data_IF_684724121762
#
_entry.id   IF_684724121762
#
_cell.length_a   1.000
_cell.length_b   1.000
_cell.length_c   1.000
_cell.angle_alpha   90.00
_cell.angle_beta   90.00
_cell.angle_gamma   90.00
#
_symmetry.space_group_name_H-M   'P 1'
#
loop_
_entity.id
_entity.type
_entity.pdbx_description
1 polymer ?
#
# COMPACT_ATOMS: atom_id res chain seq x y z
N UNK A 1 -26.38 -3.52 -0.90
CA UNK A 1 -27.28 -4.18 -2.17
C UNK A 1 -27.11 -5.40 -2.03
N UNK A 2 -27.78 -6.50 -2.13
CA UNK A 2 -27.42 -7.90 -1.96
C UNK A 2 -27.19 -8.58 -3.73
N UNK A 3 -26.25 -9.25 -4.08
CA UNK A 3 -26.07 -9.77 -5.27
C UNK A 3 -26.94 -10.17 -5.63
N UNK A 4 -28.00 -10.84 -5.30
CA UNK A 4 -29.26 -11.80 -5.95
C UNK A 4 -30.15 -10.22 -6.51
N UNK A 5 -29.85 -9.08 -6.39
CA UNK A 5 -30.71 -7.65 -6.89
C UNK A 5 -30.08 -7.35 -8.62
N UNK A 6 -28.43 -8.06 -8.77
CA UNK A 6 -27.73 -8.14 -9.73
C UNK A 6 -28.50 -8.66 -11.00
N UNK A 7 -29.71 -10.12 -10.91
CA UNK A 7 -30.10 -10.68 -11.99
C UNK A 7 -28.67 -11.86 -12.68
N UNK A 8 -27.75 -12.00 -12.07
CA UNK A 8 -26.71 -12.73 -12.50
C UNK A 8 -27.30 -14.41 -12.85
N UNK A 9 -26.64 -14.62 -14.07
CA UNK A 9 -26.66 -16.15 -14.55
C UNK A 9 -26.60 -17.10 -13.27
N UNK A 10 -27.45 -18.02 -13.74
CA UNK A 10 -27.46 -19.12 -12.64
C UNK A 10 -26.39 -19.37 -11.59
N UNK A 11 -25.02 -20.24 -12.79
CA UNK A 11 -23.85 -20.75 -11.91
C UNK A 11 -23.11 -19.23 -11.48
N UNK A 12 -23.43 -18.15 -11.89
CA UNK A 12 -22.95 -16.98 -11.16
C UNK A 12 -23.21 -16.67 -9.59
N UNK A 13 -24.59 -16.88 -9.45
CA UNK A 13 -25.50 -17.05 -8.03
C UNK A 13 -24.93 -18.07 -7.24
N UNK A 14 -25.00 -19.49 -8.32
CA UNK A 14 -24.63 -20.75 -7.01
C UNK A 14 -22.99 -21.01 -7.00
N UNK A 15 -22.11 -19.83 -7.60
CA UNK A 15 -20.65 -19.64 -7.40
C UNK A 15 -20.81 -18.47 -5.99
N UNK A 16 -21.34 -17.57 -6.19
CA UNK A 16 -21.40 -16.66 -5.05
C UNK A 16 -21.88 -16.72 -3.26
N UNK A 17 -22.88 -18.37 -3.68
CA UNK A 17 -23.23 -18.63 -2.53
C UNK A 17 -22.03 -19.92 -2.07
N UNK A 18 -21.49 -20.30 -2.75
CA UNK A 18 -20.23 -21.23 -2.45
C UNK A 18 -19.22 -20.84 -1.54
N UNK A 19 -19.08 -19.98 -2.31
CA UNK A 19 -18.19 -18.41 -1.66
C UNK A 19 -18.24 -17.78 -0.81
N UNK A 20 -19.67 -18.05 -0.31
CA UNK A 20 -20.09 -17.41 0.91
C UNK A 20 -20.44 -15.94 1.01
N UNK A 21 -20.63 -15.41 -0.47
CA UNK A 21 -20.73 -13.61 -0.49
C UNK A 21 -22.46 -13.34 -1.08
N UNK A 22 -22.36 -12.74 -0.03
CA UNK A 22 -24.13 -12.29 -0.06
C UNK A 22 -24.69 -10.70 -0.36
N UNK A 23 -23.41 -9.66 0.30
CA UNK A 23 -23.75 -8.51 0.27
C UNK A 23 -21.96 -8.11 -1.10
N UNK A 24 -22.75 -7.03 -1.45
CA UNK A 24 -21.74 -5.79 -2.27
C UNK A 24 -20.85 -4.79 -1.65
N UNK A 25 -19.73 -5.53 -1.39
CA UNK A 25 -19.24 -4.29 -1.13
C UNK A 25 -19.74 -2.63 -1.65
N UNK A 26 -18.89 -1.23 -1.09
CA UNK A 26 -19.29 0.15 -1.80
C UNK A 26 -18.54 0.56 -2.80
N UNK A 27 -17.10 -0.72 -3.47
CA UNK A 27 -16.89 -0.68 -4.65
C UNK A 27 -17.56 -1.57 -5.73
N UNK A 28 -18.49 -2.63 -5.12
CA UNK A 28 -19.18 -3.23 -5.91
C UNK A 28 -20.48 -2.61 -6.29
N UNK A 29 -20.93 -1.97 -5.15
CA UNK A 29 -22.32 -0.96 -5.36
C UNK A 29 -22.08 -0.45 -6.63
N UNK A 30 -21.17 0.35 -6.59
CA UNK A 30 -21.33 1.51 -7.30
C UNK A 30 -20.71 1.26 -8.74
N UNK A 31 -19.74 0.38 -9.11
CA UNK A 31 -19.23 0.43 -10.10
C UNK A 31 -19.70 -0.96 -10.98
N UNK A 32 -20.36 -2.06 -10.60
CA UNK A 32 -20.37 -3.04 -11.24
C UNK A 32 -21.91 -2.62 -12.01
N UNK A 33 -22.97 -2.22 -11.78
CA UNK A 33 -23.95 -1.48 -12.50
C UNK A 33 -23.49 -0.82 -13.60
N UNK A 34 -22.38 -0.28 -13.86
CA UNK A 34 -21.85 0.73 -14.50
C UNK A 34 -21.18 -0.53 -15.42
N UNK A 35 -20.28 -1.13 -15.28
CA UNK A 35 -19.47 -1.97 -16.03
C UNK A 35 -20.82 -3.53 -16.46
N UNK A 36 -21.86 -3.71 -16.12
CA UNK A 36 -22.97 -4.69 -16.69
C UNK A 36 -23.15 -3.39 -18.08
N UNK A 37 -23.59 -2.54 -17.80
CA UNK A 37 -23.98 -1.47 -18.87
C UNK A 37 -22.92 -1.52 -20.16
N UNK A 38 -21.79 -1.52 -19.79
CA UNK A 38 -20.70 -2.17 -20.91
C UNK A 38 -19.96 0.24 -21.04
N UNK A 39 -19.90 0.53 -20.17
CA UNK A 39 -19.60 1.84 -19.79
C UNK A 39 -17.94 1.26 -19.07
N UNK A 40 -17.06 2.63 -20.30
CA UNK A 40 -15.89 2.50 -19.09
C UNK A 40 -15.21 2.89 -18.02
N UNK A 41 -14.38 2.01 -17.44
CA UNK A 41 -14.64 2.73 -15.45
C UNK A 41 -13.31 2.80 -15.55
N UNK A 42 -12.91 4.04 -14.86
CA UNK A 42 -11.75 4.22 -13.59
C UNK A 42 -12.21 3.76 -12.35
N UNK A 43 -11.77 2.87 -11.46
CA UNK A 43 -12.24 2.94 -10.26
C UNK A 43 -11.23 3.13 -9.38
N UNK A 44 -11.01 4.17 -8.38
CA UNK A 44 -10.04 4.37 -7.57
C UNK A 44 -9.84 3.68 -6.14
N UNK A 45 -9.67 2.82 -5.65
CA UNK A 45 -10.00 2.41 -4.35
C UNK A 45 -8.77 1.26 -3.70
N UNK A 46 -9.10 1.51 -2.93
CA UNK A 46 -8.22 0.60 -1.98
C UNK A 46 -7.92 -1.30 -2.44
N UNK A 47 -6.88 -1.53 -2.32
CA UNK A 47 -6.25 -3.69 -2.05
C UNK A 47 -7.76 -3.76 -1.07
N UNK A 48 -8.18 -4.60 -1.26
CA UNK A 48 -9.28 -5.45 -0.19
C UNK A 48 -10.64 -5.13 -0.46
N UNK A 49 -10.53 -3.98 -1.21
CA UNK A 49 -12.48 -3.48 -1.61
C UNK A 49 -13.33 -4.20 -2.07
N UNK A 50 -12.65 -5.21 -2.73
CA UNK A 50 -13.58 -5.76 -3.78
C UNK A 50 -14.00 -5.91 -5.37
N UNK A 51 -12.42 -4.78 -5.85
CA UNK A 51 -12.55 -5.13 -6.99
C UNK A 51 -12.77 -5.84 -7.98
N UNK A 52 -11.74 -7.10 -7.50
CA UNK A 52 -11.68 -8.46 -8.22
C UNK A 52 -13.09 -8.97 -8.61
N UNK A 53 -13.94 -8.97 -8.15
CA UNK A 53 -14.77 -9.50 -8.54
C UNK A 53 -16.45 -8.42 -8.91
N UNK A 54 -15.72 -6.88 -8.35
CA UNK A 54 -16.67 -5.90 -9.57
C UNK A 54 -16.36 -5.81 -10.87
N UNK A 55 -14.96 -6.36 -11.28
CA UNK A 55 -14.77 -6.81 -12.90
C UNK A 55 -15.26 -8.32 -13.34
N UNK A 56 -14.77 -9.51 -12.46
CA UNK A 56 -15.05 -10.41 -12.65
C UNK A 56 -16.54 -10.83 -13.00
N UNK A 57 -17.46 -10.19 -12.10
CA UNK A 57 -19.01 -10.80 -12.56
C UNK A 57 -19.69 -10.26 -13.29
N UNK A 58 -19.27 -8.83 -14.01
CA UNK A 58 -19.44 -8.41 -15.63
C UNK A 58 -18.88 -8.96 -16.86
N UNK A 59 -17.81 -9.54 -16.47
CA UNK A 59 -17.40 -10.42 -17.48
C UNK A 59 -18.02 -11.77 -17.77
N UNK A 60 -18.24 -12.54 -16.61
CA UNK A 60 -18.89 -13.47 -16.49
C UNK A 60 -20.20 -13.42 -16.88
N UNK A 61 -20.82 -12.27 -16.63
CA UNK A 61 -22.22 -12.49 -17.01
C UNK A 61 -22.71 -11.77 -18.33
N UNK A 62 -21.03 -11.07 -19.31
CA UNK A 62 -21.40 -10.84 -20.49
C UNK A 62 -20.72 -11.83 -22.16
N UNK A 63 -20.13 -12.98 -20.57
CA UNK A 63 -19.72 -14.15 -21.81
C UNK A 63 -20.78 -14.97 -22.47
N UNK A 64 -20.21 -15.42 -23.66
CA UNK A 64 -21.10 -15.79 -24.75
C UNK A 64 -20.38 -16.95 -25.33
N UNK A 65 -20.61 -18.51 -24.75
CA UNK A 65 -19.85 -19.94 -24.98
C UNK A 65 -20.09 -19.89 -26.23
N UNK A 66 -20.95 -19.27 -27.46
CA UNK A 66 -21.21 -19.69 -28.33
C UNK A 66 -19.87 -19.38 -29.44
N UNK A 67 -19.24 -18.25 -28.85
CA UNK A 67 -18.03 -17.66 -29.32
C UNK A 67 -16.76 -18.12 -28.81
N UNK A 68 -15.95 -18.96 -29.98
CA UNK A 68 -14.74 -19.45 -29.79
C UNK A 68 -13.70 -18.55 -29.65
N UNK A 69 -13.17 -18.21 -28.66
CA UNK A 69 -12.31 -16.82 -28.58
C UNK A 69 -12.26 -16.16 -27.51
N UNK A 70 -11.33 -15.35 -27.19
CA UNK A 70 -10.82 -14.62 -26.53
C UNK A 70 -11.87 -13.51 -26.22
N UNK A 71 -12.54 -12.96 -24.99
CA UNK A 71 -13.68 -12.30 -24.70
C UNK A 71 -13.31 -11.27 -23.66
N UNK A 72 -12.57 -11.73 -22.85
CA UNK A 72 -11.73 -10.61 -22.15
C UNK A 72 -10.17 -10.97 -22.10
N UNK A 73 -9.80 -10.10 -21.37
CA UNK A 73 -7.63 -9.95 -21.51
C UNK A 73 -8.43 -9.09 -19.50
N UNK A 74 -7.36 -9.64 -19.08
CA UNK A 74 -7.24 -8.63 -17.54
C UNK A 74 -5.55 -8.86 -17.62
N UNK A 75 -4.91 -7.57 -17.28
CA UNK A 75 -3.88 -7.53 -17.31
C UNK A 75 -3.44 -7.20 -15.37
N UNK A 76 -2.59 -8.34 -14.77
CA UNK A 76 -2.10 -7.83 -13.39
C UNK A 76 -0.59 -7.51 -13.58
N UNK A 77 0.29 -6.09 -12.89
CA UNK A 77 0.93 -5.89 -12.61
C UNK A 77 2.37 -7.22 -11.89
N UNK A 78 1.66 -8.13 -11.20
CA UNK A 78 2.60 -9.27 -10.84
C UNK A 78 2.31 -10.63 -11.42
N UNK A 79 2.68 -11.41 -11.07
CA UNK A 79 2.61 -12.81 -11.02
C UNK A 79 1.45 -13.42 -10.45
N UNK A 80 1.81 -13.03 -9.26
CA UNK A 80 1.13 -13.27 -7.79
C UNK A 80 -0.42 -12.97 -8.18
N UNK A 81 -0.29 -11.54 -8.28
CA UNK A 81 -1.89 -11.13 -8.38
C UNK A 81 -2.26 -11.75 -9.75
N UNK A 82 -1.80 -12.05 -10.93
CA UNK A 82 -2.69 -12.54 -12.23
C UNK A 82 -2.83 -13.72 -11.64
N UNK A 83 -1.80 -14.73 -10.99
CA UNK A 83 -2.67 -16.20 -10.10
C UNK A 83 -3.94 -15.95 -9.28
N UNK A 84 -3.75 -14.89 -8.27
CA UNK A 84 -5.09 -14.89 -7.38
C UNK A 84 -6.66 -14.50 -8.71
N UNK A 85 -5.86 -13.82 -9.12
CA UNK A 85 -7.31 -13.62 -10.22
C UNK A 85 -7.65 -14.73 -10.70
N UNK A 86 -6.55 -15.43 -11.56
CA UNK A 86 -6.95 -16.60 -12.30
C UNK A 86 -7.69 -17.78 -10.59
N UNK A 87 -7.10 -17.75 -10.06
CA UNK A 87 -7.99 -18.89 -8.73
C UNK A 87 -9.58 -18.26 -8.39
N UNK A 88 -9.67 -17.14 -8.38
CA UNK A 88 -10.77 -16.64 -7.68
C UNK A 88 -11.69 -16.81 -9.43
N UNK A 89 -11.37 -16.27 -10.24
CA UNK A 89 -12.06 -16.78 -11.62
C UNK A 89 -12.02 -18.22 -12.03
N UNK A 90 -11.63 -19.54 -11.51
CA UNK A 90 -11.63 -20.62 -11.59
C UNK A 90 -12.93 -21.14 -10.24
N UNK A 91 -13.30 -20.64 -9.64
CA UNK A 91 -14.36 -20.51 -8.55
C UNK A 91 -15.82 -21.01 -9.81
N UNK A 92 -15.81 -19.84 -10.51
CA UNK A 92 -17.08 -19.98 -11.52
C UNK A 92 -17.30 -21.06 -12.47
N UNK A 93 -15.76 -21.74 -12.87
CA UNK A 93 -15.90 -23.03 -13.62
C UNK A 93 -16.25 -24.46 -13.29
N UNK A 94 -16.12 -24.27 -11.37
CA UNK A 94 -16.82 -25.25 -10.88
C UNK A 94 -18.40 -25.36 -11.08
N UNK A 95 -19.01 -24.19 -11.89
CA UNK A 95 -20.37 -24.52 -11.84
C UNK A 95 -20.51 -24.33 -13.30
N UNK A 96 -19.64 -23.95 -13.93
CA UNK A 96 -19.63 -24.06 -15.43
C UNK A 96 -18.35 -24.14 -16.36
N UNK A 97 -18.29 -25.52 -16.54
CA UNK A 97 -16.85 -26.25 -16.86
C UNK A 97 -16.59 -25.72 -18.40
N UNK A 98 -17.79 -25.26 -19.05
CA UNK A 98 -17.39 -25.05 -20.64
C UNK A 98 -16.76 -23.34 -20.78
N UNK A 99 -16.40 -23.59 -19.98
CA UNK A 99 -15.84 -21.80 -19.63
C UNK A 99 -14.09 -21.77 -19.76
N UNK A 100 -13.68 -21.51 -20.54
CA UNK A 100 -12.23 -21.54 -20.52
C UNK A 100 -11.15 -20.36 -20.15
N UNK A 101 -10.48 -20.77 -19.33
CA UNK A 101 -9.44 -19.77 -18.09
C UNK A 101 -8.33 -19.62 -18.80
N UNK A 102 -7.31 -19.19 -18.81
CA UNK A 102 -6.19 -19.35 -18.73
C UNK A 102 -5.14 -18.17 -18.21
N UNK A 103 -4.38 -18.01 -17.33
CA UNK A 103 -3.40 -17.76 -16.72
C UNK A 103 -1.89 -17.76 -17.70
N UNK A 104 -1.47 -16.54 -18.52
CA UNK A 104 -0.49 -16.26 -18.95
C UNK A 104 0.97 -15.27 -17.97
N UNK A 105 1.83 -16.11 -17.40
CA UNK A 105 2.97 -15.25 -16.19
C UNK A 105 4.26 -15.22 -16.85
N UNK A 106 4.85 -14.51 -16.79
CA UNK A 106 6.11 -14.72 -16.73
C UNK A 106 6.98 -15.81 -16.30
N UNK A 107 8.47 -16.80 -16.22
CA UNK A 107 8.51 -17.55 -15.76
C UNK A 107 8.09 -19.13 -15.74
N UNK A 108 7.23 -19.20 -16.50
CA UNK A 108 6.51 -20.73 -16.99
C UNK A 108 6.93 -20.77 -18.61
N UNK A 109 6.73 -22.14 -19.15
CA UNK A 109 7.56 -22.12 -20.24
C UNK A 109 6.53 -21.55 -21.37
N UNK A 110 7.18 -20.63 -22.16
CA UNK A 110 6.95 -20.18 -23.14
C UNK A 110 6.02 -21.04 -24.49
N UNK A 111 6.33 -22.30 -24.92
CA UNK A 111 6.39 -22.82 -25.92
C UNK A 111 5.18 -23.75 -25.44
N UNK A 112 5.14 -24.02 -24.70
CA UNK A 112 3.68 -25.23 -24.02
C UNK A 112 2.89 -24.11 -24.36
N UNK A 113 2.74 -23.04 -23.79
CA UNK A 113 1.57 -21.20 -23.58
C UNK A 113 1.27 -21.74 -25.28
N UNK A 114 2.01 -21.83 -26.27
CA UNK A 114 2.00 -21.61 -27.57
C UNK A 114 1.30 -22.56 -28.09
N UNK A 115 1.55 -24.33 -27.82
CA UNK A 115 1.29 -25.18 -28.27
C UNK A 115 -0.60 -25.42 -27.53
N UNK A 116 -0.79 -24.77 -26.45
CA UNK A 116 -1.76 -24.92 -26.12
C UNK A 116 -2.62 -24.19 -26.89
N UNK A 117 -2.49 -23.00 -27.07
CA UNK A 117 -3.12 -21.62 -27.66
C UNK A 117 -3.38 -22.19 -29.28
N UNK A 118 -2.73 -23.05 -29.83
CA UNK A 118 -2.51 -23.36 -31.16
C UNK A 118 -3.87 -24.28 -30.94
N UNK A 119 -4.76 -25.29 -30.10
CA UNK A 119 -5.44 -25.64 -30.31
C UNK A 119 -6.90 -25.63 -30.19
N UNK A 120 -6.47 -24.59 -29.00
CA UNK A 120 -7.75 -24.03 -28.44
C UNK A 120 -7.77 -22.73 -27.28
N UNK A 121 -8.34 -21.61 -28.24
CA UNK A 121 -8.34 -19.95 -27.29
C UNK A 121 -9.39 -20.08 -26.00
N UNK A 122 -8.44 -19.29 -25.10
CA UNK A 122 -9.55 -19.57 -23.79
C UNK A 122 -10.63 -17.81 -24.01
N UNK A 123 -11.41 -18.12 -23.07
CA UNK A 123 -12.41 -17.10 -23.28
C UNK A 123 -12.16 -16.05 -22.53
N UNK A 124 -11.41 -16.62 -20.96
CA UNK A 124 -10.85 -15.31 -20.36
C UNK A 124 -9.35 -15.59 -20.62
N UNK A 125 -8.37 -14.53 -20.58
CA UNK A 125 -7.06 -14.48 -20.45
C UNK A 125 -6.79 -13.20 -19.11
N UNK A 126 -5.82 -13.89 -18.55
CA UNK A 126 -5.24 -13.60 -17.43
C UNK A 126 -3.89 -13.04 -17.26
N UNK A 127 -2.76 -12.51 -17.03
CA UNK A 127 -1.60 -12.04 -16.75
C UNK A 127 -0.98 -11.06 -16.61
N UNK A 128 0.32 -11.60 -16.65
CA UNK A 128 1.06 -10.66 -16.54
C UNK A 128 1.30 -9.81 -17.96
N UNK A 129 1.46 -7.96 -18.10
CA UNK A 129 1.62 -7.84 -19.66
C UNK A 129 2.48 -7.87 -20.61
N UNK A 130 3.92 -8.13 -19.56
CA UNK A 130 4.67 -8.24 -21.32
C UNK A 130 4.80 -10.24 -21.15
N UNK A 131 3.87 -10.90 -20.74
CA UNK A 131 3.90 -12.72 -21.12
C UNK A 131 2.59 -12.23 -22.23
N UNK A 132 1.70 -11.81 -21.82
CA UNK A 132 0.67 -11.48 -23.08
C UNK A 132 0.67 -10.95 -24.34
N UNK A 133 1.60 -9.75 -23.77
CA UNK A 133 2.29 -8.66 -25.01
C UNK A 133 2.97 -10.14 -25.78
N UNK A 134 3.67 -11.01 -25.50
CA UNK A 134 4.80 -11.78 -25.96
C UNK A 134 3.63 -12.99 -26.52
N UNK A 135 2.64 -13.30 -26.02
CA UNK A 135 1.82 -14.16 -27.28
C UNK A 135 1.20 -13.83 -28.11
N UNK A 136 0.79 -12.51 -27.81
CA UNK A 136 0.08 -12.01 -29.15
C UNK A 136 1.05 -11.67 -29.85
N UNK A 137 2.42 -11.08 -29.68
CA UNK A 137 3.30 -10.74 -30.84
C UNK A 137 3.81 -12.12 -31.76
N UNK A 138 3.85 -13.42 -30.95
CA UNK A 138 4.17 -14.70 -31.45
C UNK A 138 2.82 -14.90 -32.31
N UNK A 139 1.43 -14.61 -32.36
CA UNK A 139 0.57 -14.41 -33.35
C UNK A 139 0.06 -16.02 -32.65
N UNK A 140 0.18 -16.88 -31.18
CA UNK A 140 -0.28 -17.54 -30.83
C UNK A 140 -1.67 -16.91 -29.56
N UNK A 141 -1.65 -15.96 -29.53
CA UNK A 141 -2.89 -15.10 -28.43
C UNK A 141 -3.91 -14.46 -29.33
N UNK A 142 -4.79 -14.70 -29.82
CA UNK A 142 -5.78 -14.17 -30.75
C UNK A 142 -6.67 -13.33 -29.79
N UNK A 143 -7.05 -11.94 -29.64
CA UNK A 143 -7.04 -10.63 -28.81
C UNK A 143 -8.22 -10.03 -29.53
N UNK A 144 -8.76 -10.26 -31.20
CA UNK A 144 -9.17 -9.50 -31.88
C UNK A 144 -10.80 -9.77 -31.68
N UNK A 145 -11.76 -10.79 -30.72
CA UNK A 145 -12.50 -11.35 -30.20
C UNK A 145 -12.87 -10.85 -28.68
N UNK A 146 -11.82 -10.22 -28.36
CA UNK A 146 -11.62 -9.51 -27.07
C UNK A 146 -13.12 -8.29 -26.68
N UNK A 147 -13.93 -8.60 -26.01
CA UNK A 147 -15.21 -7.58 -25.94
C UNK A 147 -14.42 -6.42 -24.71
N UNK A 148 -14.00 -7.25 -23.45
CA UNK A 148 -13.34 -6.56 -22.14
C UNK A 148 -12.10 -5.98 -21.94
N UNK A 149 -11.40 -5.46 -21.93
CA UNK A 149 -10.06 -5.23 -21.04
C UNK A 149 -9.50 -4.85 -20.07
N UNK A 150 -9.24 -5.63 -18.76
CA UNK A 150 -9.09 -5.05 -17.87
C UNK A 150 -7.90 -4.58 -17.16
N UNK A 151 -7.38 -3.17 -16.62
CA UNK A 151 -6.22 -3.11 -15.71
C UNK A 151 -6.47 -3.51 -14.58
N UNK A 152 -5.82 -4.06 -13.83
CA UNK A 152 -5.82 -4.33 -12.03
C UNK A 152 -4.20 -3.34 -11.51
N UNK A 153 -4.49 -3.02 -10.73
CA UNK A 153 -3.51 -2.33 -9.96
C UNK A 153 -2.48 -1.54 -11.40
N UNK A 154 -3.16 -0.67 -11.43
CA UNK A 154 -2.69 0.39 -12.78
C UNK A 154 -1.50 1.29 -12.60
N UNK A 155 -1.54 1.55 -11.54
CA UNK A 155 -0.39 2.09 -11.00
C UNK A 155 0.93 1.52 -10.27
N UNK A 156 0.80 0.28 -10.09
CA UNK A 156 1.56 -0.39 -9.66
C UNK A 156 2.04 -0.79 -11.62
N UNK A 157 1.14 -0.98 -12.17
CA UNK A 157 1.72 -1.74 -13.59
C UNK A 157 3.03 -0.61 -14.25
N UNK A 158 2.27 0.88 -13.72
CA UNK A 158 3.21 1.86 -13.99
C UNK A 158 4.43 2.16 -13.40
N UNK A 159 4.45 1.95 -12.27
CA UNK A 159 5.79 1.14 -10.87
C UNK A 159 6.71 0.35 -11.67
N UNK A 160 6.19 -0.26 -12.43
CA UNK A 160 6.65 -1.81 -12.69
C UNK A 160 7.18 -1.10 -14.31
N UNK A 161 7.09 -0.15 -14.66
CA UNK A 161 7.76 -0.09 -16.31
C UNK A 161 6.57 -1.36 -16.97
N UNK A 162 5.64 -1.29 -17.02
CA UNK A 162 4.44 -2.30 -17.78
C UNK A 162 3.37 -1.64 -19.01
N UNK A 163 3.56 0.35 -18.56
CA UNK A 163 2.77 0.95 -19.15
C UNK A 163 2.74 0.57 -20.88
N UNK A 164 4.23 0.50 -21.56
CA UNK A 164 4.40 0.21 -22.47
C UNK A 164 3.85 -0.76 -23.34
N UNK A 165 3.85 -1.73 -22.44
CA UNK A 165 3.04 -3.09 -22.54
C UNK A 165 1.79 -3.22 -22.72
N UNK A 166 1.13 -3.07 -21.84
CA UNK A 166 -0.25 -2.33 -21.54
C UNK A 166 -0.68 -1.79 -22.66
N UNK A 167 -0.09 -0.66 -23.24
CA UNK A 167 -0.20 0.23 -24.28
C UNK A 167 -0.18 -0.43 -25.84
N UNK A 168 0.57 -1.59 -26.30
CA UNK A 168 0.60 -2.15 -27.23
C UNK A 168 -0.21 -3.42 -27.13
N UNK A 169 -0.60 -3.57 -25.61
CA UNK A 169 -2.26 -4.59 -25.58
C UNK A 169 -3.20 -4.15 -26.20
N UNK A 170 -3.36 -2.64 -25.26
CA UNK A 170 -4.60 -2.09 -25.89
C UNK A 170 -4.79 -2.18 -27.13
N UNK A 171 -3.92 -1.08 -28.34
CA UNK A 171 -3.72 -0.83 -29.13
C UNK A 171 -3.94 -2.30 -30.53
N UNK A 172 -4.23 -3.05 -29.51
CA UNK A 172 -4.38 -4.89 -30.31
C UNK A 172 -6.24 -4.90 -29.93
N UNK A 173 -6.62 -4.36 -29.53
CA UNK A 173 -8.25 -4.58 -29.46
C UNK A 173 -9.23 -3.79 -30.44
N UNK A 174 -10.44 -3.81 -31.11
CA UNK A 174 -11.18 -3.04 -31.13
C UNK A 174 -11.48 -1.46 -30.56
N UNK A 175 -12.19 -0.79 -30.98
CA UNK A 175 -12.19 0.51 -30.28
C UNK A 175 -13.45 0.61 -29.52
N UNK A 176 -14.07 -0.04 -29.26
CA UNK A 176 -15.34 -0.87 -29.35
C UNK A 176 -15.47 -1.61 -27.77
N UNK A 177 -13.59 -2.18 -27.61
CA UNK A 177 -13.43 -2.62 -26.42
C UNK A 177 -14.09 -1.81 -24.98
N UNK A 178 -14.24 -2.76 -24.16
CA UNK A 178 -15.19 -1.78 -22.58
C UNK A 178 -13.81 -1.94 -22.02
N UNK A 179 -13.04 -0.82 -21.55
CA UNK A 179 -12.40 -0.57 -20.80
C UNK A 179 -12.41 -0.24 -19.04
N UNK A 180 -11.63 -1.47 -18.06
CA UNK A 180 -12.15 -0.93 -17.14
C UNK A 180 -10.88 -1.28 -16.48
N UNK A 181 -10.45 0.08 -15.70
CA UNK A 181 -9.47 0.38 -15.31
C UNK A 181 -9.17 0.70 -13.46
N UNK A 182 -8.83 -0.43 -12.91
CA UNK A 182 -8.65 -0.29 -11.39
C UNK A 182 -7.42 -0.34 -10.47
N UNK A 183 -7.17 0.96 -9.49
CA UNK A 183 -5.89 1.29 -9.09
C UNK A 183 -6.46 2.13 -7.75
N UNK A 184 -5.20 1.87 -6.89
CA UNK A 184 -5.55 2.77 -5.37
C UNK A 184 -5.10 3.77 -5.70
N UNK A 185 -4.33 4.98 -6.74
CA UNK A 185 -3.97 6.16 -7.04
C UNK A 185 -4.16 6.33 -8.61
N UNK A 186 -4.68 7.38 -8.28
CA UNK A 186 -3.94 7.58 -10.09
C UNK A 186 -3.34 8.78 -10.86
N UNK A 187 -2.00 7.85 -10.51
CA UNK A 187 -0.68 9.24 -10.50
C UNK A 187 -1.03 9.93 -11.88
N UNK A 188 -0.50 11.00 -12.38
CA UNK A 188 -0.26 11.86 -13.75
C UNK A 188 0.15 11.21 -14.97
N UNK A 189 1.54 10.57 -14.33
CA UNK A 189 1.69 9.54 -15.82
C UNK A 189 0.75 8.75 -16.22
N UNK A 190 -0.24 8.22 -15.86
CA UNK A 190 -1.27 7.58 -16.24
C UNK A 190 -2.11 8.09 -17.23
N UNK A 191 -2.61 9.27 -17.02
CA UNK A 191 -3.42 10.40 -17.85
C UNK A 191 -3.42 10.06 -19.01
N UNK A 192 -2.66 10.05 -19.38
CA UNK A 192 -2.45 10.04 -21.01
C UNK A 192 -3.03 8.71 -21.68
N UNK A 193 -2.73 7.74 -21.30
CA UNK A 193 -2.79 6.45 -21.29
C UNK A 193 -4.37 6.18 -21.26
N UNK A 194 -5.36 6.74 -20.23
CA UNK A 194 -6.50 6.91 -20.07
C UNK A 194 -7.33 7.37 -20.77
N UNK A 195 -6.75 8.74 -21.60
CA UNK A 195 -7.36 9.57 -22.64
C UNK A 195 -7.49 9.08 -23.42
N UNK A 196 -6.30 8.07 -24.04
CA UNK A 196 -5.99 7.72 -25.70
C UNK A 196 -7.20 6.75 -25.67
N UNK A 197 -7.50 6.03 -25.08
CA UNK A 197 -8.16 4.27 -24.80
C UNK A 197 -9.44 4.55 -24.48
N UNK A 198 -10.32 5.02 -23.48
CA UNK A 198 -11.32 5.39 -22.75
C UNK A 198 -11.77 6.27 -23.12
N UNK A 199 -13.25 5.89 -23.94
CA UNK A 199 -14.47 6.67 -23.84
C UNK A 199 -15.63 6.98 -22.94
N UNK A 200 -15.50 8.15 -22.55
CA UNK A 200 -16.21 8.65 -21.65
C UNK A 200 -16.18 8.11 -20.40
N UNK A 201 -15.31 7.44 -19.58
CA UNK A 201 -15.49 6.91 -18.83
C UNK A 201 -16.03 7.04 -17.44
N UNK A 202 -16.36 6.37 -16.89
CA UNK A 202 -17.03 7.08 -15.44
C UNK A 202 -15.80 6.69 -14.38
N UNK A 203 -14.93 7.70 -14.01
CA UNK A 203 -14.45 7.58 -12.70
C UNK A 203 -14.63 8.05 -11.18
N UNK A 204 -14.98 6.59 -10.68
CA UNK A 204 -14.74 6.75 -9.58
C UNK A 204 -14.08 6.81 -8.39
N UNK A 205 -14.01 7.95 -7.23
CA UNK A 205 -13.05 7.47 -6.19
C UNK A 205 -14.33 7.04 -4.81
N UNK A 206 -13.49 5.72 -4.63
CA UNK A 206 -14.08 5.15 -3.51
C UNK A 206 -13.82 5.36 -2.25
N UNK A 207 -14.43 7.17 -2.00
CA UNK A 207 -13.86 7.37 -0.73
C UNK A 207 -13.87 6.69 0.97
N UNK A 208 -13.14 6.31 1.39
CA UNK A 208 -12.77 5.51 2.52
C UNK A 208 -12.05 6.56 3.36
N UNK A 209 -12.83 6.34 4.86
CA UNK A 209 -12.68 7.94 5.69
C UNK A 209 -11.36 7.70 6.18
N UNK A 210 -10.80 7.05 6.29
CA UNK A 210 -9.15 6.33 6.08
C UNK A 210 -8.47 5.76 5.46
N UNK A 211 -7.11 6.71 4.68
CA UNK A 211 -6.50 5.84 4.46
C UNK A 211 -6.11 4.48 4.24
N UNK A 212 -5.64 4.05 5.26
CA UNK A 212 -5.63 3.06 6.50
C UNK A 212 -6.90 2.38 6.85
N UNK A 213 -6.99 1.30 7.04
CA UNK A 213 -8.09 0.73 7.69
C UNK A 213 -8.15 1.02 9.38
N UNK A 214 -9.19 1.18 10.32
CA UNK A 214 -9.38 1.68 11.83
C UNK A 214 -8.90 0.70 12.29
N UNK A 215 -8.70 -1.18 11.83
CA UNK A 215 -8.74 -1.99 12.68
C UNK A 215 -7.08 -2.42 12.44
N UNK A 216 -6.05 -1.41 12.06
CA UNK A 216 -4.98 -1.22 12.10
C UNK A 216 -4.15 -0.59 12.94
N UNK A 217 -3.79 -0.44 14.13
CA UNK A 217 -2.62 0.18 14.71
C UNK A 217 -1.60 0.80 14.14
N UNK A 218 -0.69 1.62 14.20
CA UNK A 218 0.06 2.19 13.44
C UNK A 218 1.36 2.90 14.43
N UNK A 219 2.35 1.65 14.91
CA UNK A 219 3.28 2.30 16.14
C UNK A 219 4.34 2.71 15.22
N UNK A 220 4.79 4.10 15.86
CA UNK A 220 6.39 4.55 15.40
C UNK A 220 7.47 4.34 16.99
N UNK A 221 8.55 3.28 16.47
CA UNK A 221 9.68 3.50 17.35
C UNK A 221 10.53 3.40 16.64
N UNK A 222 11.53 4.27 17.53
CA UNK A 222 12.71 5.19 17.09
C UNK A 222 13.93 4.46 17.51
N UNK A 223 14.80 3.85 16.63
CA UNK A 223 16.02 3.33 16.56
C UNK A 223 16.98 3.84 17.49
N UNK A 224 17.05 5.27 17.59
CA UNK A 224 17.63 6.27 18.66
C UNK A 224 18.94 5.68 18.37
N UNK A 225 19.74 5.55 16.95
CA UNK A 225 21.19 5.50 16.66
C UNK A 225 21.88 3.60 16.82
N UNK A 226 20.56 2.63 17.32
CA UNK A 226 20.29 1.44 17.30
C UNK A 226 20.40 0.80 15.68
N UNK A 227 21.33 0.02 15.53
CA UNK A 227 21.18 -0.79 14.19
C UNK A 227 19.56 -1.07 14.23
N UNK A 228 18.98 -1.04 12.95
CA UNK A 228 17.34 -1.51 12.84
C UNK A 228 17.08 -2.87 12.84
N UNK A 229 18.34 -3.60 12.52
CA UNK A 229 18.41 -5.00 12.97
C UNK A 229 18.26 -5.45 14.31
N UNK A 230 19.29 -5.11 15.14
CA UNK A 230 18.78 -4.82 16.55
C UNK A 230 17.20 -4.39 17.24
N UNK A 231 16.44 -3.56 16.44
CA UNK A 231 15.18 -3.06 16.68
C UNK A 231 14.73 -4.19 16.41
N UNK A 232 14.67 -4.93 14.75
CA UNK A 232 13.67 -5.65 14.44
C UNK A 232 13.60 -7.08 15.45
N UNK A 233 14.86 -7.42 15.78
CA UNK A 233 15.07 -8.80 16.47
C UNK A 233 14.28 -8.01 17.72
N UNK A 234 14.60 -7.10 18.64
CA UNK A 234 13.73 -6.78 19.67
C UNK A 234 11.97 -6.27 19.83
N UNK A 235 11.90 -6.08 18.34
CA UNK A 235 10.59 -6.32 17.98
C UNK A 235 9.90 -7.67 18.25
N UNK A 236 10.14 -8.36 17.49
CA UNK A 236 10.00 -9.76 17.08
C UNK A 236 9.82 -10.61 18.78
N UNK A 237 10.66 -10.39 19.41
CA UNK A 237 11.08 -11.31 20.61
C UNK A 237 10.37 -10.47 21.77
N UNK A 238 9.91 -9.55 21.77
CA UNK A 238 8.48 -8.67 22.73
C UNK A 238 7.31 -9.07 22.28
N UNK A 239 6.78 -9.04 20.53
CA UNK A 239 5.71 -9.41 20.27
C UNK A 239 5.16 -11.19 20.06
N UNK A 240 6.10 -11.59 19.56
CA UNK A 240 5.81 -13.11 18.75
C UNK A 240 4.44 -12.89 18.24
N UNK A 241 5.20 -12.41 17.08
CA UNK A 241 3.67 -12.04 16.21
C UNK A 241 3.32 -13.87 15.30
N UNK A 242 1.71 -14.08 15.32
CA UNK A 242 1.48 -15.02 15.27
C UNK A 242 1.67 -15.28 13.02
N UNK A 243 2.12 -14.29 12.39
CA UNK A 243 2.59 -14.08 11.02
C UNK A 243 3.20 -12.82 11.04
N UNK A 244 4.60 -12.61 10.71
CA UNK A 244 4.69 -11.25 10.80
C UNK A 244 5.51 -10.96 9.39
N UNK A 245 4.97 -9.34 9.04
CA UNK A 245 6.00 -9.47 7.16
C UNK A 245 7.09 -8.31 7.33
N UNK A 246 8.22 -8.29 7.33
CA UNK A 246 9.64 -7.11 7.50
C UNK A 246 9.56 -6.31 6.04
N UNK A 247 9.05 -5.10 5.76
CA UNK A 247 9.83 -4.76 4.44
C UNK A 247 10.44 -4.10 4.71
N UNK A 248 11.85 -4.29 3.89
CA UNK A 248 13.02 -3.40 3.37
C UNK A 248 12.60 -2.71 2.14
N UNK A 249 13.61 -1.50 2.30
CA UNK A 249 13.16 -0.99 1.06
C UNK A 249 14.45 -1.00 -0.21
N UNK A 250 14.85 -2.50 -0.10
CA UNK A 250 16.29 -2.62 -1.08
C UNK A 250 16.14 -4.40 -1.48
N UNK A 251 16.64 -5.12 -1.83
CA UNK A 251 16.53 -6.45 -2.24
C UNK A 251 18.03 -6.71 -1.43
N UNK A 252 19.21 -5.71 -1.34
CA UNK A 252 20.26 -6.57 -0.39
C UNK A 252 20.05 -6.09 0.77
N UNK A 253 19.14 -4.85 1.08
CA UNK A 253 18.73 -5.04 2.77
C UNK A 253 18.01 -6.08 2.75
N UNK A 254 16.65 -6.62 2.11
CA UNK A 254 16.24 -7.73 2.85
C UNK A 254 17.16 -9.23 2.67
N UNK A 255 17.91 -9.29 1.89
CA UNK A 255 18.93 -10.56 2.53
C UNK A 255 19.73 -9.96 3.19
N UNK A 256 20.11 -8.65 4.02
CA UNK A 256 20.77 -8.70 5.05
C UNK A 256 20.00 -8.84 6.55
N UNK A 257 18.54 -8.18 6.87
CA UNK A 257 17.41 -8.85 7.73
C UNK A 257 17.30 -10.08 7.93
N UNK A 258 17.07 -10.90 6.41
CA UNK A 258 16.91 -12.51 6.45
C UNK A 258 18.13 -13.29 6.86
N UNK A 259 19.20 -12.85 6.82
CA UNK A 259 20.12 -13.66 7.42
C UNK A 259 20.79 -13.39 8.67
N UNK A 260 20.75 -12.16 9.06
CA UNK A 260 20.76 -11.75 10.61
C UNK A 260 19.46 -12.16 11.05
N UNK A 261 18.30 -12.28 11.10
CA UNK A 261 17.45 -13.31 11.46
C UNK A 261 17.58 -14.50 12.00
N UNK A 262 17.76 -15.14 10.29
CA UNK A 262 18.23 -16.44 10.20
C UNK A 262 19.59 -16.69 11.29
N UNK A 263 19.93 -16.56 11.38
CA UNK A 263 21.70 -16.14 12.33
C UNK A 263 21.15 -16.27 14.21
N UNK A 264 20.43 -15.45 14.08
CA UNK A 264 19.27 -15.43 15.53
C UNK A 264 18.62 -16.08 15.59
N UNK A 265 18.46 -17.57 14.88
CA UNK A 265 17.86 -18.72 15.48
C UNK A 265 16.07 -18.37 14.40
N UNK A 266 15.76 -17.44 14.13
CA UNK A 266 14.50 -17.36 13.35
C UNK A 266 14.34 -18.38 11.94
N UNK A 267 13.39 -18.90 11.99
CA UNK A 267 12.50 -19.52 10.66
C UNK A 267 12.24 -18.33 10.00
N UNK A 268 12.78 -17.55 9.05
CA UNK A 268 12.07 -16.79 8.12
C UNK A 268 12.57 -16.86 7.08
N UNK A 269 11.54 -16.55 6.04
CA UNK A 269 11.36 -16.69 4.42
C UNK A 269 12.09 -15.33 4.34
N UNK A 270 12.17 -15.35 2.64
CA UNK A 270 12.66 -13.90 2.00
C UNK A 270 11.45 -13.82 0.44
N UNK A 271 11.50 -12.50 -0.10
CA UNK A 271 10.78 -12.64 -0.58
C UNK A 271 10.63 -11.48 -1.61
N UNK A 272 11.99 -11.15 -2.60
CA UNK A 272 12.31 -10.34 -3.26
C UNK A 272 12.33 -10.41 -4.66
N UNK A 273 12.58 -9.28 -5.59
CA UNK A 273 12.81 -9.54 -7.11
C UNK A 273 14.25 -10.34 -7.46
N UNK A 274 14.78 -10.77 -6.62
CA UNK A 274 16.12 -11.80 -6.91
C UNK A 274 16.18 -13.35 -6.79
N UNK A 275 14.69 -13.50 -5.96
CA UNK A 275 14.17 -14.99 -6.19
C UNK A 275 13.77 -15.13 -7.29
N UNK A 276 14.45 -16.61 -7.19
CA UNK A 276 13.64 -17.30 -8.82
C UNK A 276 12.52 -17.50 -8.53
N UNK A 277 12.01 -17.95 -10.06
CA UNK A 277 10.44 -17.69 -9.85
C UNK A 277 9.74 -18.74 -9.18
N UNK A 278 10.53 -20.01 -9.45
CA UNK A 278 9.81 -21.37 -8.90
C UNK A 278 10.17 -21.29 -7.47
N UNK A 279 11.31 -20.90 -7.12
CA UNK A 279 11.72 -21.03 -5.58
C UNK A 279 10.55 -19.76 -4.68
N UNK A 280 10.07 -18.83 -5.48
CA UNK A 280 9.21 -17.94 -4.73
C UNK A 280 7.98 -18.58 -4.65
N UNK A 281 7.78 -19.27 -5.52
CA UNK A 281 6.02 -20.10 -5.53
C UNK A 281 6.28 -21.06 -4.38
N UNK A 282 7.04 -21.48 -3.84
CA UNK A 282 7.48 -22.74 -3.47
C UNK A 282 7.26 -21.58 -1.78
N UNK A 283 7.92 -20.78 -1.58
CA UNK A 283 8.59 -20.33 -0.63
C UNK A 283 7.23 -19.07 -0.26
N UNK A 284 5.96 -19.28 -1.13
CA UNK A 284 5.25 -18.29 -0.82
C UNK A 284 3.69 -19.50 -0.99
N UNK A 285 4.16 -20.94 -0.55
CA UNK A 285 2.70 -21.96 -0.63
C UNK A 285 3.28 -22.40 0.84
N UNK A 286 4.69 -22.43 1.24
CA UNK A 286 4.92 -22.62 2.66
C UNK A 286 4.56 -21.09 3.85
N UNK A 287 4.64 -20.34 2.93
CA UNK A 287 4.05 -19.32 3.99
C UNK A 287 2.37 -19.20 3.93
N UNK A 288 1.73 -19.34 3.19
CA UNK A 288 0.62 -20.28 3.14
C UNK A 288 0.02 -21.28 3.99
N UNK A 289 1.10 -22.23 4.25
CA UNK A 289 0.78 -22.92 5.21
C UNK A 289 1.34 -23.17 6.33
N UNK A 290 1.99 -21.55 7.00
CA UNK A 290 2.18 -21.10 8.05
C UNK A 290 3.75 -22.00 8.60
N UNK A 291 4.07 -22.18 7.24
CA UNK A 291 5.76 -22.90 7.58
C UNK A 291 6.87 -22.00 7.90
N UNK A 292 6.82 -20.73 7.86
CA UNK A 292 7.45 -19.86 8.50
C UNK A 292 6.40 -18.63 9.18
N UNK A 293 7.00 -17.84 10.20
CA UNK A 293 6.13 -17.33 10.94
C UNK A 293 6.67 -15.96 10.85
N UNK A 294 7.85 -15.96 10.13
CA UNK A 294 8.31 -14.44 9.81
C UNK A 294 8.84 -14.52 8.28
N UNK A 295 8.78 -13.35 7.49
CA UNK A 295 8.84 -13.31 5.77
C UNK A 295 9.51 -11.45 5.58
N UNK A 296 10.65 -11.61 5.43
CA UNK A 296 10.87 -10.36 4.55
C UNK A 296 11.20 -10.27 3.62
N UNK A 297 10.79 -9.17 3.25
CA UNK A 297 9.63 -8.73 1.82
C UNK A 297 10.14 -7.34 1.22
N UNK A 298 10.41 -7.03 -0.10
CA UNK A 298 10.60 -5.48 -1.14
C UNK A 298 9.11 -5.51 -1.52
N UNK A 299 9.09 -4.12 -1.20
CA UNK A 299 7.63 -3.62 -1.96
C UNK A 299 7.07 -4.08 -2.97
N UNK A 300 8.42 -4.28 -4.40
CA UNK A 300 7.49 -4.78 -5.37
C UNK A 300 7.10 -5.85 -5.44
N UNK A 301 8.32 -7.09 -4.50
CA UNK A 301 7.98 -8.42 -4.56
C UNK A 301 6.78 -8.72 -3.38
N UNK A 302 6.40 -7.95 -2.41
CA UNK A 302 5.35 -8.39 -1.60
C UNK A 302 3.77 -7.55 -2.55
N UNK A 303 4.05 -6.97 -3.18
CA UNK A 303 2.47 -5.98 -4.12
C UNK A 303 1.70 -7.01 -5.03
N UNK A 304 0.94 -7.18 -4.85
CA UNK A 304 -0.52 -8.14 -5.56
C UNK A 304 0.18 -9.86 -4.13
N UNK A 305 0.67 -10.17 -3.77
CA UNK A 305 0.49 -11.01 -2.58
C UNK A 305 -0.87 -10.54 -1.42
N UNK A 306 -1.29 -11.88 -1.57
CA UNK A 306 -2.04 -12.48 -0.68
C UNK A 306 -2.20 -13.39 -0.13
N UNK A 307 -1.35 -12.92 1.04
CA UNK A 307 -0.90 -13.86 2.55
C UNK A 307 -1.70 -13.39 3.70
N UNK A 308 -3.10 -14.81 3.66
CA UNK A 308 -4.12 -14.59 4.67
C UNK A 308 -2.99 -14.61 6.52
N UNK A 309 -3.81 -14.21 7.50
CA UNK A 309 -3.32 -14.12 8.55
C UNK A 309 -2.17 -13.34 9.21
N UNK A 310 -1.70 -12.24 8.30
CA UNK A 310 -0.73 -11.62 8.58
C UNK A 310 -1.13 -10.61 9.86
N UNK A 311 -0.54 -10.59 10.99
CA UNK A 311 -1.07 -9.98 12.21
C UNK A 311 0.29 -8.92 11.92
N UNK A 312 1.49 -8.74 11.84
CA UNK A 312 1.89 -7.71 11.78
C UNK A 312 2.53 -7.32 10.67
N UNK A 313 3.00 -6.12 10.67
CA UNK A 313 3.69 -5.28 9.63
C UNK A 313 5.24 -4.58 10.26
N UNK A 314 6.15 -4.96 9.82
CA UNK A 314 7.39 -4.14 10.54
C UNK A 314 8.04 -3.45 8.99
N UNK A 315 7.53 -2.46 9.34
CA UNK A 315 8.90 -1.36 8.01
C UNK A 315 9.94 -1.35 8.76
N UNK A 316 11.42 -2.08 7.90
CA UNK A 316 12.64 -1.58 8.40
C UNK A 316 12.80 0.50 8.16
N UNK A 317 12.48 0.96 7.71
CA UNK A 317 12.15 2.16 7.33
C UNK A 317 10.96 2.85 6.64
N UNK A 318 11.23 4.50 6.56
CA UNK A 318 9.71 4.61 5.60
C UNK A 318 10.24 4.75 4.71
N UNK A 319 9.97 3.98 3.21
CA UNK A 319 9.28 3.69 2.09
C UNK A 319 9.69 5.14 1.43
N UNK A 320 10.82 5.52 0.25
CA UNK A 320 11.34 6.31 -0.65
C UNK A 320 9.70 7.26 -0.94
N UNK A 321 8.96 6.01 -1.66
CA UNK A 321 7.92 6.54 -2.15
C UNK A 321 6.81 6.25 -1.22
N UNK A 322 5.89 7.10 -0.57
CA UNK A 322 4.83 6.95 0.32
C UNK A 322 3.77 6.36 0.44
N UNK A 323 3.10 6.13 -1.25
CA UNK A 323 2.18 5.34 -1.67
C UNK A 323 2.70 4.34 -1.13
N UNK A 324 3.41 3.48 -1.27
CA UNK A 324 4.61 1.99 -0.96
C UNK A 324 3.77 1.60 1.12
N UNK A 325 3.48 3.05 1.74
CA UNK A 325 3.44 2.67 2.83
C UNK A 325 2.01 2.05 2.93
N UNK A 326 0.94 2.93 2.57
CA UNK A 326 0.00 2.30 2.33
C UNK A 326 -0.57 1.00 1.90
N UNK A 327 0.42 0.44 0.97
CA UNK A 327 0.38 -0.79 0.14
C UNK A 327 1.20 -1.78 1.26
N UNK A 328 2.17 -1.82 2.00
CA UNK A 328 2.57 -2.37 2.76
C UNK A 328 1.84 -2.31 4.44
N UNK A 329 0.72 -1.43 4.43
CA UNK A 329 0.07 -1.80 6.24
C UNK A 329 -0.89 -2.15 5.75
N UNK A 330 -1.66 -2.16 4.36
CA UNK A 330 -3.14 -2.92 4.17
C UNK A 330 -2.77 -4.45 4.03
N UNK A 331 -1.18 -4.94 4.12
CA UNK A 331 -1.33 -6.30 4.16
C UNK A 331 -2.05 -6.96 5.81
N UNK A 332 -1.85 -6.16 6.29
CA UNK A 332 -2.27 -6.93 7.75
C UNK A 332 -3.68 -5.91 7.75
N UNK A 333 -4.57 -6.71 8.54
CA UNK A 333 -5.94 -5.75 8.87
C UNK A 333 -7.32 -6.10 8.25
N UNK A 334 -7.19 -7.76 7.44
CA UNK A 334 -7.70 -8.15 6.26
C UNK A 334 -9.37 -8.71 6.78
N UNK A 335 -10.05 -8.51 6.18
CA UNK A 335 -11.56 -9.13 6.40
C UNK A 335 -12.15 -9.23 8.10
N UNK A 336 -11.91 -7.91 8.05
CA UNK A 336 -12.41 -7.50 9.56
C UNK A 336 -11.42 -7.70 10.86
N UNK A 337 -10.40 -8.04 10.55
CA UNK A 337 -9.14 -8.57 11.68
C UNK A 337 -8.71 -7.52 12.06
N UNK A 338 -8.03 -7.42 13.39
CA UNK A 338 -7.28 -6.35 13.78
C UNK A 338 -5.80 -6.63 13.18
N UNK A 339 -5.04 -5.61 12.73
CA UNK A 339 -3.43 -5.56 12.57
C UNK A 339 -2.47 -4.56 13.39
N UNK A 340 -1.11 -4.80 13.45
CA UNK A 340 -0.48 -4.36 13.75
C UNK A 340 0.83 -3.60 13.07
N UNK A 341 0.82 -2.18 12.24
CA UNK A 341 2.05 -1.88 11.73
C UNK A 341 2.96 -0.79 12.59
N UNK A 342 4.34 -1.76 12.62
CA UNK A 342 5.08 -1.00 13.48
C UNK A 342 6.30 -0.58 11.99
N UNK A 343 6.82 0.47 12.50
CA UNK A 343 7.53 1.43 11.84
C UNK A 343 8.99 1.57 12.36
N UNK A 344 9.63 1.29 12.17
CA UNK A 344 11.48 1.54 12.64
C UNK A 344 11.29 3.22 12.00
N UNK A 345 11.75 4.45 12.71
CA UNK A 345 12.63 5.82 11.74
C UNK A 345 13.28 6.17 13.05
N UNK A 346 14.30 6.97 12.07
CA UNK A 346 15.08 7.94 12.84
C UNK A 346 14.52 9.51 12.94
N UNK A 347 15.45 10.39 13.17
CA UNK A 347 14.83 11.82 13.50
C UNK A 347 14.95 12.17 12.27
N UNK A 348 15.75 11.97 10.80
CA UNK A 348 15.86 12.41 9.56
C UNK A 348 14.51 11.80 8.79
N UNK A 349 13.21 11.21 9.36
CA UNK A 349 12.53 10.49 8.73
C UNK A 349 11.05 11.55 9.00
N UNK A 350 11.29 12.56 9.94
CA UNK A 350 10.50 13.40 10.17
C UNK A 350 9.34 13.56 9.42
N UNK A 351 10.34 14.41 8.36
CA UNK A 351 9.15 15.56 7.33
C UNK A 351 8.11 13.94 6.63
N UNK A 352 8.57 12.56 6.05
CA UNK A 352 8.25 11.66 5.45
C UNK A 352 7.03 11.42 6.50
N UNK A 353 7.29 11.26 7.70
CA UNK A 353 6.16 10.75 8.97
C UNK A 353 5.29 12.07 8.98
N UNK A 354 5.27 13.37 9.03
CA UNK A 354 4.47 14.07 8.81
C UNK A 354 3.84 13.92 7.50
N UNK A 355 4.33 13.68 6.22
CA UNK A 355 3.79 13.96 5.09
C UNK A 355 2.56 12.55 5.57
N UNK A 356 2.71 12.00 5.63
CA UNK A 356 2.11 10.78 5.66
C UNK A 356 0.79 11.14 6.65
N UNK A 357 1.20 11.56 8.11
CA UNK A 357 0.12 12.05 8.94
C UNK A 357 -0.94 13.09 8.43
N UNK A 358 -0.81 13.88 6.77
CA UNK A 358 -1.49 14.89 6.11
C UNK A 358 -2.28 13.68 5.55
N UNK A 359 -2.07 12.33 4.75
CA UNK A 359 -3.13 11.51 4.52
C UNK A 359 -4.05 11.12 5.38
N UNK A 360 -3.92 11.42 6.71
CA UNK A 360 -4.88 10.77 7.61
C UNK A 360 -4.39 10.06 8.20
N UNK A 361 -3.05 9.72 8.24
CA UNK A 361 -2.81 8.40 9.02
C UNK A 361 -2.22 8.77 10.80
N UNK A 362 -2.94 7.92 11.21
CA UNK A 362 -2.48 8.16 12.80
C UNK A 362 -1.27 7.35 13.33
N UNK A 363 -0.37 7.94 13.79
CA UNK A 363 0.96 6.96 14.76
C UNK A 363 0.59 7.14 16.19
N UNK A 364 0.74 5.84 16.63
CA UNK A 364 1.40 5.88 18.30
C UNK A 364 2.84 5.90 18.76
N UNK A 365 3.36 6.89 19.04
CA UNK A 365 4.78 6.57 19.52
C UNK A 365 5.16 5.54 20.33
N UNK A 366 5.70 4.86 20.25
CA UNK A 366 6.07 3.43 21.71
C UNK A 366 7.32 3.31 21.59
N UNK A 367 7.96 2.53 22.80
CA UNK A 367 9.45 2.24 22.92
C UNK A 367 9.28 0.97 23.47
N UNK A 368 10.38 0.31 23.22
CA UNK A 368 10.72 -0.88 23.94
C UNK A 368 11.33 -0.53 24.87
N UNK A 369 10.84 -1.17 26.09
CA UNK A 369 12.20 -1.34 27.77
C UNK A 369 11.89 -2.74 28.65
N UNK A 370 12.93 -2.93 28.86
CA UNK A 370 12.13 -4.40 29.29
C UNK A 370 11.74 -4.91 29.04
N UNK A 371 12.17 -5.45 27.84
CA UNK A 371 11.09 -6.56 26.99
C UNK A 371 9.35 -6.51 26.90
N UNK A 372 9.11 -5.01 27.46
CA UNK A 372 7.51 -4.55 27.17
C UNK A 372 7.33 -3.25 25.72
N UNK A 373 6.22 -3.15 25.27
CA UNK A 373 6.41 -1.89 24.32
C UNK A 373 5.16 -1.46 25.06
N UNK A 374 5.62 -0.34 25.37
CA UNK A 374 5.14 1.05 25.87
C UNK A 374 4.87 2.42 25.15
N UNK A 375 4.04 3.27 26.01
CA UNK A 375 4.30 4.46 24.78
C UNK A 375 5.17 5.32 24.98
N UNK A 376 5.43 6.21 24.19
CA UNK A 376 6.64 6.85 24.09
C UNK A 376 6.35 8.47 24.10
N UNK A 377 6.84 9.44 24.47
CA UNK A 377 6.45 10.79 24.71
C UNK A 377 7.60 11.23 24.04
N UNK A 378 8.81 10.54 23.69
CA UNK A 378 9.77 11.58 22.90
C UNK A 378 9.92 12.40 21.62
N UNK A 379 8.70 12.53 20.89
CA UNK A 379 8.47 12.88 19.41
C UNK A 379 7.93 14.47 19.70
N UNK A 380 7.01 14.22 20.89
CA UNK A 380 6.17 15.75 21.58
C UNK A 380 7.00 16.15 22.52
N UNK A 381 7.88 15.46 22.89
CA UNK A 381 8.94 16.29 23.16
C UNK A 381 10.18 17.40 22.78
N UNK A 382 9.88 16.85 21.53
CA UNK A 382 11.42 17.09 20.56
C UNK A 382 10.80 18.58 20.15
N UNK A 383 9.02 18.62 19.62
CA UNK A 383 8.32 19.35 18.93
C UNK A 383 8.78 20.66 20.05
N UNK A 384 7.81 20.69 21.31
CA UNK A 384 7.67 21.13 22.28
C UNK A 384 8.99 21.99 22.63
N UNK A 385 10.17 21.11 22.36
CA UNK A 385 11.48 22.00 22.74
C UNK A 385 12.20 22.58 21.83
N UNK A 386 11.53 22.45 20.63
CA UNK A 386 11.81 23.60 19.13
C UNK A 386 10.75 24.53 19.39
N UNK A 387 9.44 24.50 19.90
CA UNK A 387 9.13 25.51 19.58
C UNK A 387 9.48 26.45 21.39
N UNK A 388 10.17 25.96 22.22
CA UNK A 388 10.57 26.25 23.22
C UNK A 388 11.83 26.95 23.25
N UNK A 389 12.34 26.83 21.97
CA UNK A 389 13.69 27.79 22.03
C UNK A 389 13.80 29.47 21.00
N UNK A 390 12.35 29.95 21.63
CA UNK A 390 12.08 31.25 21.72
C UNK A 390 13.70 31.56 21.31
N UNK A 391 14.30 32.30 20.67
CA UNK A 391 15.86 32.56 20.27
C UNK A 391 15.93 33.50 21.79
N UNK A 392 16.87 32.93 22.64
CA UNK A 392 17.66 33.38 23.70
C UNK A 392 17.61 35.05 23.44
N UNK A 393 17.46 36.46 23.73
CA UNK A 393 17.90 37.35 23.03
C UNK A 393 19.82 37.64 23.33
N UNK A 394 20.43 37.74 22.60
CA UNK A 394 21.90 37.65 22.78
C UNK A 394 22.85 38.07 24.05
N UNK A 395 21.90 38.91 24.62
CA UNK A 395 22.19 39.15 26.15
C UNK A 395 22.37 37.84 27.17
N UNK A 396 20.66 37.44 26.75
CA UNK A 396 20.58 36.08 27.45
C UNK A 396 21.44 35.10 27.46
N UNK A 397 22.29 35.21 26.43
CA UNK A 397 23.47 33.93 25.76
C UNK A 397 24.55 34.44 26.15
N UNK A 398 24.63 35.38 26.33
CA UNK A 398 25.95 36.08 27.37
C UNK A 398 26.12 35.18 28.68
N UNK A 399 25.05 35.73 29.03
CA UNK A 399 24.75 35.49 30.64
C UNK A 399 24.99 33.76 30.59
N UNK A 400 24.40 32.83 29.54
CA UNK A 400 24.78 31.59 29.92
C UNK A 400 26.14 31.16 29.08
N UNK A 401 26.70 32.03 28.64
CA UNK A 401 28.43 31.51 28.15
C UNK A 401 29.47 32.18 29.52
N UNK A 402 29.01 33.10 30.13
CA UNK A 402 29.85 33.95 31.00
C UNK A 402 30.15 32.99 32.59
N UNK A 403 28.81 32.39 32.87
CA UNK A 403 28.75 30.76 34.01
C UNK A 403 29.19 29.97 34.04
N UNK A 404 29.32 29.42 32.34
CA UNK A 404 29.67 27.82 32.57
C UNK A 404 30.92 27.76 33.01
N UNK A 405 32.06 28.67 33.34
CA UNK A 405 33.66 28.81 33.54
C UNK A 405 33.70 27.64 35.16
N UNK A 406 32.19 28.07 35.73
CA UNK A 406 32.81 27.83 37.17
C UNK A 406 31.36 27.14 37.79
N UNK A 407 31.30 25.90 37.38
CA UNK A 407 30.22 24.85 37.82
C UNK A 407 29.98 24.58 39.55
N UNK A 408 29.45 25.50 39.93
CA UNK A 408 28.48 25.42 40.99
C UNK A 408 27.62 24.35 41.12
N UNK A 409 26.78 23.90 42.43
CA UNK A 409 26.08 22.87 42.77
C UNK A 409 24.75 24.46 42.56
N UNK A 410 23.57 23.49 42.27
CA UNK A 410 23.09 24.40 41.67
C UNK A 410 22.45 25.34 40.75
N UNK A 411 23.61 25.37 39.94
CA UNK A 411 24.11 26.45 38.70
C UNK A 411 22.96 26.61 37.82
N UNK A 412 22.58 25.85 37.39
CA UNK A 412 21.02 25.36 36.37
C UNK A 412 20.18 26.32 37.04
N UNK A 413 19.61 25.87 38.28
CA UNK A 413 18.61 26.87 38.40
C UNK A 413 18.72 28.33 39.33
N UNK A 414 19.95 28.97 39.72
CA UNK A 414 20.43 30.10 39.29
C UNK A 414 20.28 30.83 37.98
N UNK A 415 20.66 30.16 36.74
CA UNK A 415 20.73 30.82 35.17
C UNK A 415 18.88 30.43 35.20
N UNK A 416 18.54 29.90 35.47
CA UNK A 416 16.62 29.75 35.46
C UNK A 416 16.17 30.95 35.92
N UNK A 417 16.60 31.46 36.82
CA UNK A 417 15.83 32.58 37.32
C UNK A 417 16.38 33.37 37.27
N UNK A 418 17.52 33.78 37.07
CA UNK A 418 17.96 35.09 36.38
C UNK A 418 17.27 35.26 35.10
N UNK A 419 17.40 34.27 34.07
CA UNK A 419 16.35 34.14 32.85
C UNK A 419 15.02 34.57 32.84
N UNK A 420 14.25 33.95 33.71
CA UNK A 420 12.75 34.76 34.31
C UNK A 420 12.81 36.00 34.88
N UNK A 421 13.61 36.62 35.38
CA UNK A 421 14.02 37.58 35.96
C UNK A 421 13.98 38.54 35.27
N UNK A 422 14.80 38.59 33.72
CA UNK A 422 15.35 39.19 32.60
C UNK A 422 13.70 38.85 32.00
N UNK A 423 13.28 38.06 31.48
CA UNK A 423 11.89 38.00 31.19
C UNK A 423 10.79 39.07 31.60
N UNK A 424 10.66 38.52 32.94
CA UNK A 424 9.73 39.61 33.55
C UNK A 424 10.05 41.07 33.54
N UNK A 425 11.22 41.65 33.19
CA UNK A 425 11.61 42.65 33.49
C UNK A 425 11.25 43.47 31.98
N UNK A 426 11.81 42.35 30.55
CA UNK A 426 11.21 42.88 29.26
C UNK A 426 10.27 43.21 28.94
N UNK A 427 8.98 42.16 29.86
CA UNK A 427 7.21 42.44 29.64
C UNK A 427 6.80 43.64 30.33
N UNK A 428 7.27 43.57 31.48
CA UNK A 428 7.24 45.31 32.13
C UNK A 428 7.53 46.17 31.21
N UNK A 429 8.78 46.66 30.71
CA UNK A 429 9.01 47.36 29.81
C UNK A 429 8.01 47.46 28.22
N UNK A 430 8.20 46.01 27.75
CA UNK A 430 6.99 46.42 26.87
C UNK A 430 6.04 46.83 27.03
N UNK A 431 5.25 45.97 27.73
CA UNK A 431 3.78 46.56 28.62
C UNK A 431 3.50 48.23 28.71
N UNK A 432 4.93 48.73 29.32
CA UNK A 432 4.94 50.29 29.63
C UNK A 432 4.77 50.79 28.31
N UNK A 433 5.42 50.74 27.58
CA UNK A 433 5.69 51.01 25.91
C UNK A 433 4.64 51.08 25.07
N UNK A 434 3.88 49.70 25.14
CA UNK A 434 2.30 49.71 24.76
C UNK A 434 1.43 50.73 25.37
N UNK A 435 1.51 50.73 26.52
CA UNK A 435 0.72 51.83 27.16
C UNK A 435 0.81 52.99 26.86
N UNK A 436 2.16 53.51 26.58
CA UNK A 436 2.10 55.01 26.63
C UNK A 436 1.84 55.11 24.87
N UNK A 437 2.11 54.06 24.01
CA UNK A 437 1.82 54.00 22.66
C UNK A 437 -0.07 54.54 22.64
N UNK A 438 -0.77 53.34 23.59
CA UNK A 438 -2.01 53.87 23.25
C UNK A 438 -2.89 55.26 24.00
N UNK A 439 -1.55 55.65 24.93
CA UNK A 439 -1.97 56.95 25.25
C UNK A 439 -1.63 58.03 24.64
N UNK A 440 -0.54 58.20 23.90
CA UNK A 440 -0.44 58.86 22.54
C UNK A 440 -1.70 58.76 21.99
N UNK A 441 -2.06 57.50 20.89
CA UNK A 441 -2.91 57.59 20.10
C UNK A 441 -4.48 58.13 20.55
N UNK A 442 -4.63 57.77 21.84
CA UNK A 442 -6.04 58.57 22.20
C UNK A 442 -5.90 60.12 22.23
N UNK A 443 -4.39 60.97 22.31
CA UNK A 443 -4.54 62.39 22.32
C UNK A 443 -4.43 62.96 20.83
N UNK A 444 -4.30 61.96 19.93
CA UNK A 444 -4.46 62.65 18.44
C UNK A 444 -5.92 62.39 17.79
N UNK A 445 -7.06 61.66 18.74
CA UNK A 445 -7.98 61.18 18.19
C UNK A 445 -9.06 61.90 19.09
N UNK A 446 -8.37 63.52 19.55
CA UNK A 446 -8.84 64.73 20.08
C UNK A 446 -8.71 65.74 19.69
#
# INVERSE_FOLDING_TARGET
MQFTDFNFKPFINDTLESIRFKTATPVQEKLMPIALEGRDIVGESKTGSGKTHTFLLPIFQKLDKTIDGVQAVITAASRELATQIYNAAQEFTKFDDSIRISNFVGGTDKKRQIEKLSGNQPHIVIGTPGRILDLINAQALKTYTAKIFVIDEADMTLDMGFLNEVDQIAGTFDKKVQMLVFSATIPQKLQPFLKKYLNNPVMEKIATKTVISDTIDNWLISTKGRGNNSAILEVLQTLNPYLAMIFANTKDRADEIHSFLANNGFKVAKIHGGVPPRERKRIMKAVQNLDYQYVVATDLAARGIDIEGVSHIINDGIPRDLEFFVHRVGRTGRNGMTGTAITLYQPSDDAAIHELEKTGIKFTPKVIKNGEITDSYDRDRREKREKSKEALDITMIGLVKKKKKKIKPAYKKKIGWEIDKQKKAKKRIEGRAQGRAERKSKRQSF
#
